data_IF_234889130722
#
_entry.id   IF_234889130722
#
_cell.length_a   1.000
_cell.length_b   1.000
_cell.length_c   1.000
_cell.angle_alpha   90.00
_cell.angle_beta   90.00
_cell.angle_gamma   90.00
#
_symmetry.space_group_name_H-M   'P 1'
#
loop_
_entity.id
_entity.type
_entity.pdbx_description
1 polymer ?
#
# COMPACT_ATOMS: atom_id res chain seq x y z
N UNK A 1 -15.91 -14.59 3.67
CA UNK A 1 -15.10 -14.17 4.43
C UNK A 1 -13.70 -13.84 3.41
N UNK A 2 -12.75 -13.25 3.79
CA UNK A 2 -11.91 -12.79 3.17
C UNK A 2 -10.69 -13.35 3.77
N UNK A 3 -9.02 -14.27 2.80
CA UNK A 3 -8.64 -15.25 3.61
C UNK A 3 -7.46 -14.36 4.70
N UNK A 4 -7.57 -12.48 4.27
CA UNK A 4 -6.75 -11.77 5.58
C UNK A 4 -7.56 -11.69 7.10
N UNK A 5 -8.30 -11.78 6.69
CA UNK A 5 -9.34 -11.98 8.17
C UNK A 5 -8.93 -13.05 8.84
N UNK A 6 -8.49 -14.20 8.10
CA UNK A 6 -8.13 -15.46 8.85
C UNK A 6 -6.70 -15.37 9.36
N UNK A 7 -5.99 -14.47 9.43
CA UNK A 7 -4.48 -14.20 9.32
C UNK A 7 -3.94 -12.97 10.52
N UNK A 8 -5.53 -12.55 10.24
CA UNK A 8 -5.30 -10.87 11.16
C UNK A 8 -4.73 -11.18 12.50
N UNK A 9 -3.61 -10.58 12.76
CA UNK A 9 -2.99 -10.49 14.52
C UNK A 9 -2.65 -12.36 14.41
N UNK A 10 -2.48 -13.11 13.85
CA UNK A 10 -1.99 -14.71 13.95
C UNK A 10 -0.59 -14.45 14.82
N UNK A 11 -0.11 -13.60 14.68
CA UNK A 11 1.32 -13.54 15.05
C UNK A 11 1.48 -12.33 16.05
N UNK A 12 0.97 -11.49 16.30
CA UNK A 12 0.81 -10.41 17.37
C UNK A 12 0.31 -9.73 17.22
N UNK A 13 -0.18 -8.82 18.03
CA UNK A 13 -1.28 -7.29 18.25
C UNK A 13 -0.62 -5.65 18.14
N UNK A 14 0.76 -6.19 17.54
CA UNK A 14 1.77 -4.69 17.68
C UNK A 14 1.56 -3.88 16.57
N UNK A 15 0.52 -3.91 15.38
CA UNK A 15 0.08 -3.22 15.24
C UNK A 15 -1.71 -3.08 14.74
N UNK A 16 -1.86 -3.77 16.02
CA UNK A 16 -3.63 -3.69 15.41
C UNK A 16 -4.15 -2.02 15.70
N UNK A 17 -5.12 -1.69 15.11
CA UNK A 17 -5.70 -0.44 14.22
C UNK A 17 -4.66 0.26 13.99
N UNK A 18 -3.57 -0.03 13.29
CA UNK A 18 -2.60 0.53 12.43
C UNK A 18 -3.60 0.79 10.90
N UNK A 19 -3.82 1.87 10.59
CA UNK A 19 -3.94 1.75 9.16
C UNK A 19 -2.42 1.72 7.86
N UNK A 20 -2.16 1.31 7.42
CA UNK A 20 -1.41 1.38 6.43
C UNK A 20 -0.75 1.45 5.17
N UNK A 21 -0.76 2.61 4.79
CA UNK A 21 -1.10 2.63 3.47
C UNK A 21 0.73 2.33 2.29
N UNK A 22 0.40 1.10 1.74
CA UNK A 22 2.02 0.45 0.97
C UNK A 22 1.93 0.91 -0.98
N UNK A 23 2.94 2.14 -0.74
CA UNK A 23 2.97 2.68 -1.89
C UNK A 23 4.27 1.45 -2.77
N UNK A 24 3.64 0.71 -3.81
CA UNK A 24 4.66 -0.27 -4.74
C UNK A 24 5.26 0.67 -6.04
N UNK A 25 6.20 0.76 -5.90
CA UNK A 25 7.16 1.15 -7.31
C UNK A 25 7.70 0.72 -8.35
N UNK A 26 7.83 0.68 -9.79
CA UNK A 26 9.01 -0.30 -10.54
C UNK A 26 9.69 -0.34 -10.21
N UNK A 27 10.03 -1.19 -9.17
CA UNK A 27 11.41 -2.33 -9.20
C UNK A 27 11.31 -3.87 -9.19
N UNK A 28 11.91 -4.81 -9.96
CA UNK A 28 11.72 -6.07 -9.33
C UNK A 28 11.26 -6.55 -7.78
N UNK A 29 12.10 -5.86 -7.03
CA UNK A 29 11.66 -5.81 -5.44
C UNK A 29 10.33 -6.20 -5.27
N UNK A 30 9.52 -5.06 -6.09
CA UNK A 30 7.83 -5.35 -5.56
C UNK A 30 7.30 -6.95 -5.54
N UNK A 31 8.25 -7.73 -6.30
CA UNK A 31 7.48 -9.11 -5.96
C UNK A 31 7.50 -9.93 -4.82
N UNK A 32 8.63 -9.01 -3.72
CA UNK A 32 8.11 -9.48 -1.84
C UNK A 32 7.22 -8.84 -1.55
N UNK A 33 6.49 -7.76 -2.35
CA UNK A 33 5.34 -6.79 -1.23
C UNK A 33 4.26 -7.60 -0.88
N UNK A 34 3.89 -8.73 -1.95
CA UNK A 34 2.31 -10.29 -0.84
C UNK A 34 3.14 -10.45 -0.05
N UNK A 35 4.25 -10.63 0.05
CA UNK A 35 4.91 -11.30 1.60
C UNK A 35 4.49 -10.36 2.90
N UNK A 36 5.12 -9.42 2.37
CA UNK A 36 5.51 -7.72 3.33
C UNK A 36 3.87 -7.64 4.20
N UNK A 37 3.68 -7.47 3.16
CA UNK A 37 1.82 -6.97 3.23
C UNK A 37 0.89 -7.96 4.10
N UNK A 38 1.19 -9.04 3.85
CA UNK A 38 0.49 -10.47 4.76
C UNK A 38 1.11 -10.18 5.84
N UNK A 39 2.53 -9.83 6.47
CA UNK A 39 3.58 -10.13 7.43
C UNK A 39 2.83 -8.72 8.51
N UNK A 40 2.71 -7.91 7.84
CA UNK A 40 2.09 -6.74 8.23
C UNK A 40 0.81 -6.66 8.80
N UNK A 41 0.35 -7.43 8.07
CA UNK A 41 -1.72 -8.10 8.52
C UNK A 41 -1.54 -9.07 9.84
N UNK A 42 -0.50 -10.06 9.72
CA UNK A 42 -0.59 -10.91 10.79
C UNK A 42 -0.13 -10.41 12.12
N UNK A 43 0.70 -9.19 12.03
CA UNK A 43 0.70 -8.34 13.73
C UNK A 43 0.12 -7.24 13.32
N UNK A 44 -1.81 -7.33 12.94
CA UNK A 44 -3.03 -6.64 13.18
C UNK A 44 -3.13 -5.19 12.25
N UNK A 45 -2.00 -4.65 11.48
CA UNK A 45 -2.29 -3.90 10.50
C UNK A 45 -3.57 -3.86 9.81
N UNK A 46 -4.04 -3.04 9.16
CA UNK A 46 -4.64 -2.62 8.15
C UNK A 46 -3.80 -2.05 6.64
N UNK A 47 -3.89 -3.14 6.13
CA UNK A 47 -2.70 -2.56 4.96
C UNK A 47 -4.03 -1.96 3.75
N UNK A 48 -3.47 -0.91 3.02
CA UNK A 48 -4.16 -0.06 1.39
C UNK A 48 -2.74 -0.39 0.74
N UNK A 49 -3.15 -0.89 -0.17
CA UNK A 49 -2.23 -0.50 -1.39
C UNK A 49 -2.05 -0.08 -2.36
N UNK A 50 -1.11 1.06 -3.28
CA UNK A 50 -1.30 1.93 -3.64
C UNK A 50 -0.29 1.59 -4.83
N UNK A 51 -0.38 1.37 -6.04
CA UNK A 51 0.55 0.89 -7.16
C UNK A 51 0.64 1.85 -8.32
N UNK A 52 1.71 2.11 -8.83
CA UNK A 52 2.88 2.64 -9.70
C UNK A 52 2.21 1.97 -11.11
N UNK A 53 1.96 2.93 -12.22
CA UNK A 53 1.92 1.99 -13.22
C UNK A 53 2.97 1.12 -13.75
N UNK A 54 3.99 1.39 -13.55
CA UNK A 54 5.69 0.96 -13.53
C UNK A 54 5.13 -1.21 -13.15
N UNK A 55 4.43 -0.79 -11.45
CA UNK A 55 4.83 -1.83 -10.50
C UNK A 55 3.99 -2.70 -11.47
N UNK A 56 2.46 -2.15 -11.87
CA UNK A 56 1.83 -3.10 -12.45
C UNK A 56 2.16 -4.28 -13.61
N UNK A 57 3.46 -3.52 -13.88
CA UNK A 57 4.11 -4.64 -14.94
C UNK A 57 4.82 -5.48 -14.45
N UNK A 58 4.95 -5.42 -13.17
CA UNK A 58 5.93 -6.54 -12.34
C UNK A 58 5.08 -7.21 -11.52
N UNK A 59 4.41 -7.01 -10.53
CA UNK A 59 3.62 -8.26 -10.38
C UNK A 59 2.22 -6.99 -10.50
N UNK A 60 1.26 -8.14 -10.72
CA UNK A 60 -0.55 -7.97 -11.31
C UNK A 60 -0.97 -7.51 -10.24
N UNK A 61 -2.01 -6.23 -10.61
CA UNK A 61 -2.65 -5.54 -8.83
C UNK A 61 -3.82 -6.76 -8.00
N UNK A 62 -4.23 -8.26 -8.79
CA UNK A 62 -4.80 -8.84 -7.90
C UNK A 62 -4.19 -9.97 -6.93
N UNK A 63 -2.74 -9.79 -7.09
CA UNK A 63 -1.79 -10.60 -6.08
C UNK A 63 -1.71 -9.56 -5.03
N UNK A 64 -2.33 -7.70 -4.83
CA UNK A 64 -2.07 -6.94 -4.04
C UNK A 64 -3.39 -6.95 -3.50
N UNK A 65 -4.29 -7.51 -4.40
CA UNK A 65 -5.87 -7.51 -3.49
C UNK A 65 -6.29 -8.80 -3.19
N UNK A 66 -5.28 -10.22 -3.60
CA UNK A 66 -5.17 -11.07 -2.52
C UNK A 66 -4.25 -11.11 -1.20
N UNK A 67 -3.12 -10.04 -0.77
CA UNK A 67 -2.53 -10.16 -0.13
C UNK A 67 -2.92 -9.22 0.76
N UNK A 68 -4.07 -8.07 0.91
CA UNK A 68 -4.42 -7.09 1.81
C UNK A 68 -6.15 -7.59 1.72
N UNK A 69 -6.38 -7.46 0.77
CA UNK A 69 -7.93 -8.00 1.10
C UNK A 69 -9.04 -7.09 0.99
N UNK A 70 -7.67 -6.14 -0.14
CA UNK A 70 -8.28 -4.14 -1.07
C UNK A 70 -8.01 -4.25 -2.18
N UNK A 71 -9.02 -3.54 -2.83
CA UNK A 71 -8.33 -3.06 -4.21
C UNK A 71 -7.34 -2.18 -4.04
N UNK A 72 -6.28 -2.45 -5.08
CA UNK A 72 -5.24 -1.51 -5.09
C UNK A 72 -5.37 -0.50 -5.99
N UNK A 73 -5.08 0.86 -5.49
CA UNK A 73 -5.07 1.73 -5.81
C UNK A 73 -4.40 2.39 -7.04
N UNK A 74 -4.76 2.75 -8.00
CA UNK A 74 -4.02 2.47 -9.60
C UNK A 74 -3.88 3.77 -10.26
N UNK A 75 -5.02 4.65 -10.16
CA UNK A 75 -5.24 6.13 -9.99
C UNK A 75 -5.95 6.74 -8.90
N UNK A 76 -5.94 8.00 -9.21
CA UNK A 76 -6.62 9.00 -8.11
C UNK A 76 -8.03 9.11 -8.96
N UNK A 77 -9.30 9.37 -8.20
CA UNK A 77 -10.01 9.30 -8.87
C UNK A 77 -11.04 10.35 -8.23
N UNK A 78 -12.34 10.66 -8.52
CA UNK A 78 -13.05 11.68 -7.53
C UNK A 78 -13.50 10.95 -5.87
N UNK A 79 -13.05 10.24 -5.60
CA UNK A 79 -12.93 9.59 -4.56
C UNK A 79 -11.84 10.21 -3.54
N UNK A 80 -11.05 11.03 -3.68
CA UNK A 80 -10.02 11.44 -3.27
C UNK A 80 -9.11 10.67 -2.15
N UNK A 81 -8.77 9.23 -3.04
CA UNK A 81 -8.22 8.34 -2.19
C UNK A 81 -6.97 8.97 -1.45
N UNK A 82 -5.62 9.59 -1.98
CA UNK A 82 -5.00 10.25 -1.81
C UNK A 82 -5.35 11.40 -0.26
N UNK A 83 -6.57 12.15 -0.09
CA UNK A 83 -7.07 12.96 0.78
C UNK A 83 -7.48 11.72 1.74
N UNK A 84 -8.30 11.15 1.57
CA UNK A 84 -8.68 9.62 2.65
C UNK A 84 -7.75 9.22 3.16
N UNK A 85 -6.76 8.41 2.77
CA UNK A 85 -5.46 7.95 3.25
C UNK A 85 -4.61 8.75 4.07
N UNK A 86 -4.00 9.95 3.26
CA UNK A 86 -3.11 10.63 3.49
C UNK A 86 -3.43 12.09 4.16
N UNK A 87 -4.96 12.27 4.21
CA UNK A 87 -4.93 13.67 4.13
C UNK A 87 -5.35 13.94 5.76
N UNK A 88 -5.91 15.60 6.37
CA UNK A 88 -6.76 15.50 7.34
C UNK A 88 -7.96 15.20 7.47
N UNK A 89 -7.93 13.83 7.68
CA UNK A 89 -9.44 13.23 7.78
C UNK A 89 -9.61 12.75 9.22
N UNK A 90 -10.81 12.22 9.32
CA UNK A 90 -11.32 11.55 10.39
C UNK A 90 -10.27 10.27 10.93
N UNK A 91 -10.04 9.41 10.12
CA UNK A 91 -9.42 7.86 10.15
C UNK A 91 -8.12 8.26 8.87
N UNK A 92 -6.93 9.00 9.13
CA UNK A 92 -5.91 8.66 8.28
C UNK A 92 -4.90 7.60 8.90
N UNK A 93 -4.53 7.31 7.93
CA UNK A 93 -3.69 6.28 7.45
C UNK A 93 -2.55 6.84 8.64
N UNK A 94 -1.83 5.98 9.49
CA UNK A 94 -0.90 6.21 10.98
C UNK A 94 0.68 5.54 10.03
N UNK A 95 0.95 5.16 8.57
CA UNK A 95 1.87 5.31 7.80
C UNK A 95 1.44 4.89 6.38
N UNK A 96 2.88 5.82 5.65
CA UNK A 96 2.84 5.72 4.62
C UNK A 96 3.88 4.81 3.85
N UNK A 97 4.29 3.85 3.80
CA UNK A 97 5.55 2.92 3.42
C UNK A 97 5.54 2.54 2.11
N UNK A 98 7.07 3.42 1.10
CA UNK A 98 7.01 3.31 0.08
C UNK A 98 7.62 1.76 0.05
N UNK A 99 7.54 0.86 -1.02
CA UNK A 99 8.63 -0.36 -0.89
C UNK A 99 7.76 -1.46 -2.13
N UNK A 100 8.91 -1.48 -3.13
CA UNK A 100 10.29 -1.03 -3.14
C UNK A 100 9.79 0.41 -3.32
N UNK A 101 11.23 1.47 -3.30
CA UNK A 101 10.82 2.87 -3.49
C UNK A 101 12.05 3.57 -4.13
N UNK A 102 11.68 3.09 -5.80
CA UNK A 102 12.60 3.40 -7.37
C UNK A 102 13.24 4.56 -7.04
N UNK A 103 14.66 5.41 -7.68
CA UNK A 103 15.22 6.33 -7.66
C UNK A 103 14.16 7.24 -8.05
N UNK A 104 13.43 7.23 -9.28
CA UNK A 104 12.33 7.74 -9.86
C UNK A 104 11.30 8.76 -9.23
N UNK A 105 10.70 7.36 -8.09
CA UNK A 105 9.79 7.83 -6.73
C UNK A 105 9.72 8.80 -6.09
N UNK A 106 11.36 8.38 -5.54
CA UNK A 106 12.06 9.61 -4.74
C UNK A 106 12.63 10.67 -4.82
N UNK A 107 13.04 10.89 -6.60
CA UNK A 107 13.06 12.18 -7.04
C UNK A 107 11.71 12.76 -7.30
N UNK A 108 10.83 12.25 -7.45
CA UNK A 108 9.84 13.00 -7.86
C UNK A 108 9.25 13.70 -6.40
N UNK A 109 9.46 12.81 -5.35
CA UNK A 109 8.49 13.18 -4.11
C UNK A 109 9.52 14.49 -3.31
N UNK A 110 11.08 14.10 -3.48
CA UNK A 110 12.24 15.37 -3.52
C UNK A 110 11.78 16.73 -4.56
N UNK A 111 11.17 16.31 -5.65
CA UNK A 111 11.27 18.07 -6.45
C UNK A 111 9.55 18.30 -6.18
N UNK A 112 8.65 17.70 -5.42
CA UNK A 112 7.20 18.28 -5.28
C UNK A 112 6.74 17.47 -6.15
N UNK A 113 6.91 16.72 -7.65
CA UNK A 113 6.17 16.45 -8.67
C UNK A 113 5.44 15.06 -7.97
N UNK A 114 3.83 15.33 -8.27
CA UNK A 114 2.99 14.74 -7.91
C UNK A 114 2.00 13.91 -9.07
N UNK A 115 2.71 13.20 -10.25
CA UNK A 115 2.27 13.23 -11.13
C UNK A 115 1.48 11.42 -10.85
N UNK A 116 1.80 11.25 -10.14
CA UNK A 116 1.66 9.42 -10.16
C UNK A 116 0.87 8.88 -8.47
N UNK A 117 0.17 7.89 -8.30
CA UNK A 117 -0.51 7.52 -7.51
C UNK A 117 0.17 7.68 -5.87
N UNK A 118 1.50 6.85 -5.98
CA UNK A 118 1.97 7.09 -5.22
C UNK A 118 2.93 8.74 -4.33
N UNK A 119 2.64 9.08 -5.51
CA UNK A 119 3.59 10.78 -5.06
C UNK A 119 2.86 11.43 -4.41
#
# INVERSE_FOLDING_TARGET
>A
MHPVEEIKGEKSNKLSNKRIVVGITGSIAAVETVKLCRELIRHGAEVYPVMTESATKIIHPDALEFATGKKPILRLTGKIEHVELCGKTRNPADLLLIVPCTANTISKIALGIDDTPVT
#
